data_IF_511182286082
#
_entry.id   IF_511182286082
#
_cell.length_a   1.000
_cell.length_b   1.000
_cell.length_c   1.000
_cell.angle_alpha   90.00
_cell.angle_beta   90.00
_cell.angle_gamma   90.00
#
_symmetry.space_group_name_H-M   'P 1'
#
loop_
_entity.id
_entity.type
_entity.pdbx_description
1 polymer ?
#
# COMPACT_ATOMS: atom_id res chain seq x y z
N UNK A 1 -7.62 21.20 -21.10
CA UNK A 1 -7.03 21.63 -19.84
C UNK A 1 -5.35 20.60 -19.86
N UNK A 2 -4.71 20.96 -19.07
CA UNK A 2 -3.07 20.58 -19.31
C UNK A 2 -3.28 19.13 -18.10
N UNK A 3 -2.43 18.22 -19.09
CA UNK A 3 -2.23 17.16 -18.20
C UNK A 3 -1.86 17.53 -16.97
N UNK A 4 -2.14 16.88 -16.02
CA UNK A 4 -1.59 16.44 -14.12
C UNK A 4 -0.99 15.53 -14.24
N UNK A 5 0.30 15.39 -13.89
CA UNK A 5 1.11 14.46 -13.34
C UNK A 5 1.75 14.15 -11.95
N UNK A 6 1.71 12.88 -11.74
CA UNK A 6 1.43 12.56 -10.61
C UNK A 6 2.32 10.97 -10.23
N UNK A 7 2.96 11.15 -9.09
CA UNK A 7 3.58 10.04 -8.52
C UNK A 7 2.82 9.39 -7.54
N UNK A 8 2.04 8.21 -7.15
CA UNK A 8 1.06 7.54 -6.16
C UNK A 8 2.57 6.54 -5.19
N UNK A 9 1.83 7.08 -3.98
CA UNK A 9 2.86 6.39 -2.85
C UNK A 9 1.69 5.21 -2.07
N UNK A 10 1.67 4.11 -2.19
CA UNK A 10 0.36 3.02 -1.97
C UNK A 10 1.07 2.30 -1.07
N UNK A 11 0.35 2.36 0.56
CA UNK A 11 0.41 2.06 1.82
C UNK A 11 0.22 0.53 1.97
N UNK A 12 0.89 -0.08 2.61
CA UNK A 12 0.79 -1.57 2.35
C UNK A 12 -0.41 -1.66 3.92
N UNK A 13 -1.19 -2.71 3.95
CA UNK A 13 -2.04 -3.12 4.91
C UNK A 13 -3.25 -4.01 4.85
N UNK A 14 -3.06 -5.17 4.22
CA UNK A 14 -3.59 -6.23 3.83
C UNK A 14 -4.78 -6.09 3.42
N UNK A 15 -6.27 -6.81 3.39
CA UNK A 15 -6.88 -6.12 3.24
C UNK A 15 -7.96 -4.77 2.93
N UNK A 16 -6.95 -4.09 3.63
CA UNK A 16 -7.44 -2.68 3.28
C UNK A 16 -6.61 -2.14 2.22
N UNK A 17 -6.10 -2.79 1.48
CA UNK A 17 -5.61 -1.94 0.33
C UNK A 17 -6.79 -1.94 -0.77
N UNK A 18 -8.03 -2.49 -0.16
CA UNK A 18 -9.45 -2.29 -1.23
C UNK A 18 -9.47 -0.88 -1.27
N UNK A 19 -9.58 -0.31 -0.03
CA UNK A 19 -9.30 1.28 0.12
C UNK A 19 -8.68 1.89 -1.39
N UNK A 20 -7.42 1.62 -1.19
CA UNK A 20 -6.69 1.66 -2.43
C UNK A 20 -7.34 1.34 -4.10
N UNK A 21 -7.58 0.55 -3.90
CA UNK A 21 -8.31 0.12 -5.01
C UNK A 21 -9.28 0.88 -5.36
N UNK A 22 -10.11 1.53 -4.66
CA UNK A 22 -11.04 2.39 -4.49
C UNK A 22 -10.99 3.74 -5.04
N UNK A 23 -9.90 4.21 -4.75
CA UNK A 23 -9.06 5.40 -4.92
C UNK A 23 -8.57 5.87 -6.19
N UNK A 24 -7.80 4.24 -6.40
CA UNK A 24 -7.20 4.11 -7.98
C UNK A 24 -8.53 4.13 -9.00
N UNK A 25 -9.60 3.20 -8.83
CA UNK A 25 -10.63 3.37 -9.77
C UNK A 25 -10.92 4.52 -10.09
N UNK A 26 -11.31 5.57 -9.15
CA UNK A 26 -11.24 6.38 -9.33
C UNK A 26 -10.90 7.80 -9.91
N UNK A 27 -9.38 7.52 -9.65
CA UNK A 27 -8.00 8.68 -10.22
C UNK A 27 -7.83 7.78 -11.75
N UNK A 28 -8.24 6.69 -12.03
CA UNK A 28 -8.44 6.32 -13.47
C UNK A 28 -9.32 6.95 -14.70
N UNK A 29 -10.32 7.01 -13.63
CA UNK A 29 -11.70 7.83 -14.79
C UNK A 29 -11.40 9.49 -14.89
N UNK A 30 -9.99 9.97 -14.59
CA UNK A 30 -9.74 11.28 -15.06
C UNK A 30 -9.01 11.15 -16.04
N UNK A 31 -9.30 11.49 -17.03
CA UNK A 31 -8.59 12.13 -18.11
C UNK A 31 -7.29 12.58 -18.46
N UNK A 32 -7.89 13.88 -17.77
CA UNK A 32 -6.39 14.56 -17.55
C UNK A 32 -5.21 14.64 -16.48
N UNK A 33 -5.69 13.41 -15.82
CA UNK A 33 -4.78 12.95 -14.44
C UNK A 33 -3.73 11.88 -15.29
N UNK A 34 -2.00 11.91 -15.21
CA UNK A 34 -1.25 10.86 -15.39
C UNK A 34 -0.40 10.44 -14.55
N UNK A 35 -0.53 9.48 -14.12
CA UNK A 35 0.47 8.87 -12.93
C UNK A 35 1.90 8.24 -13.90
N UNK A 36 2.52 8.53 -13.21
CA UNK A 36 4.21 8.83 -13.63
C UNK A 36 5.26 7.44 -13.12
N UNK A 37 4.57 7.18 -11.95
CA UNK A 37 5.45 6.56 -10.66
C UNK A 37 4.25 6.04 -10.08
N UNK A 38 4.54 4.55 -9.14
CA UNK A 38 3.81 3.94 -8.03
C UNK A 38 5.25 3.80 -7.54
N UNK A 39 5.35 4.21 -5.98
CA UNK A 39 5.58 3.31 -5.08
C UNK A 39 4.71 2.42 -3.86
N UNK A 40 5.04 1.09 -4.09
CA UNK A 40 3.55 0.31 -2.99
C UNK A 40 4.46 -0.26 -2.03
N UNK A 41 3.75 -0.95 -0.90
CA UNK A 41 4.08 -2.14 -0.09
C UNK A 41 3.08 -2.69 -0.08
N UNK A 42 3.37 -3.80 0.08
CA UNK A 42 2.27 -5.50 0.29
C UNK A 42 1.29 -4.82 -0.44
N UNK A 43 -0.08 -4.93 0.32
CA UNK A 43 -1.53 -4.48 -0.35
C UNK A 43 -1.24 -3.47 -1.65
N UNK A 44 -0.10 -2.69 -1.34
CA UNK A 44 -0.26 -0.89 -2.29
C UNK A 44 0.54 -2.04 -3.76
N UNK A 45 1.58 -2.47 -3.08
CA UNK A 45 2.55 -3.40 -4.17
C UNK A 45 1.54 -3.95 -5.42
N UNK A 46 0.73 -4.83 -4.61
CA UNK A 46 -0.28 -6.08 -5.50
C UNK A 46 -1.45 -4.72 -5.80
N UNK A 47 -1.44 -3.64 -5.59
CA UNK A 47 -2.50 -2.34 -6.60
C UNK A 47 -1.96 -1.93 -7.21
N UNK A 48 -0.77 -1.78 -7.24
CA UNK A 48 0.67 -1.43 -8.39
C UNK A 48 0.46 -1.96 -9.13
N UNK A 49 1.26 -3.20 -9.10
CA UNK A 49 0.79 -4.29 -10.02
C UNK A 49 0.16 -4.76 -11.02
N UNK A 50 -1.07 -4.66 -10.38
CA UNK A 50 -2.19 -4.57 -10.94
C UNK A 50 -2.51 -3.47 -11.91
N UNK A 51 -2.70 -2.55 -11.40
CA UNK A 51 -2.72 -1.21 -12.25
C UNK A 51 -1.45 -1.12 -13.64
N UNK A 52 -0.35 -1.95 -13.01
CA UNK A 52 0.59 -1.45 -14.26
C UNK A 52 0.53 -2.42 -15.13
N UNK A 53 -0.11 -3.95 -15.13
CA UNK A 53 -0.65 -4.77 -15.96
C UNK A 53 -1.52 -4.31 -16.89
N UNK A 54 -2.65 -3.69 -16.16
CA UNK A 54 -3.58 -3.53 -17.08
C UNK A 54 -3.47 -2.16 -18.00
N UNK A 55 -2.55 -1.19 -17.03
CA UNK A 55 -2.54 -0.06 -18.16
C UNK A 55 -1.43 -0.74 -19.72
N UNK A 56 -0.73 -1.40 -19.34
CA UNK A 56 0.12 -2.02 -20.74
C UNK A 56 -1.24 -3.26 -21.83
N UNK A 57 -2.12 -3.78 -20.94
CA UNK A 57 -2.91 -4.83 -21.49
C UNK A 57 -3.99 -4.08 -22.32
N UNK A 58 -4.45 -2.71 -21.48
CA UNK A 58 -6.13 -2.06 -22.22
C UNK A 58 -5.92 -0.74 -21.71
N UNK A 59 -5.04 -0.37 -21.16
CA UNK A 59 -5.05 1.38 -21.05
C UNK A 59 -5.57 1.33 -19.29
N UNK A 60 -6.21 2.49 -19.06
CA UNK A 60 -7.02 3.29 -17.91
C UNK A 60 -8.09 2.19 -17.86
N UNK A 61 -8.86 1.89 -18.46
CA UNK A 61 -9.64 0.32 -18.28
C UNK A 61 -9.20 -0.93 -18.20
N UNK A 62 -8.24 -1.15 -19.12
CA UNK A 62 -7.63 -2.56 -18.89
C UNK A 62 -6.88 -2.19 -16.99
N UNK A 63 -6.59 -1.08 -16.68
CA UNK A 63 -5.97 -1.26 -15.15
C UNK A 63 -7.50 -1.45 -14.22
N UNK A 64 -8.35 -0.31 -14.43
CA UNK A 64 -9.69 -0.61 -13.51
C UNK A 64 -10.04 -2.30 -13.69
N UNK A 65 -9.59 -3.06 -15.27
CA UNK A 65 -11.01 -4.30 -15.21
C UNK A 65 -9.69 -4.97 -14.01
N UNK A 66 -8.39 -5.14 -13.94
CA UNK A 66 -7.26 -5.92 -13.59
C UNK A 66 -7.15 -6.02 -11.50
N UNK A 67 -7.74 -4.42 -11.48
CA UNK A 67 -7.67 -4.14 -9.96
C UNK A 67 -9.25 -4.55 -9.77
N UNK A 68 -10.12 -5.00 -10.39
CA UNK A 68 -11.74 -5.31 -9.93
C UNK A 68 -11.21 -6.68 -9.97
N UNK A 69 -10.67 -7.77 -10.88
CA UNK A 69 -10.16 -8.87 -11.15
C UNK A 69 -8.93 -9.60 -9.85
N UNK A 70 -7.86 -8.58 -9.25
CA UNK A 70 -7.23 -8.98 -8.19
C UNK A 70 -7.99 -9.05 -6.65
N UNK A 71 -9.16 -7.96 -6.80
CA UNK A 71 -9.64 -8.23 -5.13
C UNK A 71 -10.99 -8.83 -5.82
N UNK A 72 -11.58 -9.34 -6.34
CA UNK A 72 -12.36 -10.12 -6.75
C UNK A 72 -11.48 -11.69 -6.13
N UNK A 73 -10.16 -12.18 -6.81
CA UNK A 73 -9.49 -13.23 -6.58
C UNK A 73 -9.15 -13.48 -5.04
N UNK A 74 -8.72 -12.14 -4.42
CA UNK A 74 -8.46 -11.99 -3.10
C UNK A 74 -9.73 -12.03 -2.00
N UNK A 75 -11.11 -11.80 -2.39
CA UNK A 75 -12.39 -11.86 -1.76
C UNK A 75 -12.72 -12.89 -1.72
N UNK A 76 -12.51 -13.87 -3.06
CA UNK A 76 -13.47 -15.51 -3.53
C UNK A 76 -12.45 -16.15 -2.22
N UNK A 77 -11.34 -16.41 -1.54
CA UNK A 77 -10.83 -17.50 -0.79
C UNK A 77 -11.40 -17.86 0.82
N UNK A 78 -12.08 -18.79 0.45
CA UNK A 78 -13.14 -19.03 1.36
C UNK A 78 -13.13 -19.50 2.71
N UNK A 79 -12.27 -18.71 3.49
CA UNK A 79 -11.63 -18.75 4.77
C UNK A 79 -12.66 -17.87 5.73
N UNK A 80 -13.51 -17.15 5.58
CA UNK A 80 -14.90 -16.27 6.44
C UNK A 80 -15.56 -16.11 5.90
N UNK A 81 -17.22 -16.68 4.85
CA UNK A 81 -18.23 -16.70 4.85
C UNK A 81 -18.90 -15.49 5.52
N UNK A 82 -18.82 -14.08 5.51
CA UNK A 82 -19.83 -13.34 6.55
C UNK A 82 -21.45 -14.11 6.13
N UNK A 83 -21.80 -14.26 6.99
CA UNK A 83 -23.45 -14.75 6.78
C UNK A 83 -24.20 -13.27 6.21
N UNK A 84 -24.89 -13.78 5.16
CA UNK A 84 -25.26 -12.55 4.02
C UNK A 84 -26.26 -11.40 5.23
N UNK A 85 -26.88 -12.38 6.26
CA UNK A 85 -27.97 -11.37 7.00
C UNK A 85 -27.09 -10.54 7.98
N UNK A 86 -25.67 -10.61 7.89
CA UNK A 86 -24.80 -9.34 8.64
C UNK A 86 -24.45 -8.55 7.84
N UNK A 87 -24.65 -8.23 6.65
CA UNK A 87 -24.34 -7.36 5.51
C UNK A 87 -25.20 -6.07 5.84
N UNK A 88 -26.33 -5.69 6.88
CA UNK A 88 -26.53 -4.37 6.72
C UNK A 88 -26.37 -3.76 8.36
N UNK A 89 -25.07 -4.57 8.51
CA UNK A 89 -24.30 -3.97 10.19
C UNK A 89 -23.43 -3.03 9.65
N UNK A 90 -22.76 -2.02 10.48
CA UNK A 90 -21.75 -0.84 10.11
C UNK A 90 -20.47 -2.09 10.18
N UNK A 91 -19.39 -1.46 8.98
CA UNK A 91 -18.09 -1.83 9.61
C UNK A 91 -17.44 -2.31 10.80
N UNK A 92 -17.71 -1.44 11.61
CA UNK A 92 -17.08 -1.55 13.01
C UNK A 92 -17.75 -2.79 13.32
N UNK A 93 -19.49 -2.46 13.23
CA UNK A 93 -19.38 -3.70 14.05
C UNK A 93 -18.96 -5.22 13.50
N UNK A 94 -18.86 -5.29 12.25
CA UNK A 94 -18.36 -6.73 11.45
C UNK A 94 -16.81 -6.59 11.87
N UNK A 95 -16.00 -5.77 12.14
CA UNK A 95 -14.84 -5.52 12.12
C UNK A 95 -14.75 -6.17 13.82
N UNK A 96 -15.83 -5.73 14.65
CA UNK A 96 -15.63 -5.75 16.34
C UNK A 96 -16.76 -7.94 16.36
N UNK A 97 -17.22 -8.26 15.47
CA UNK A 97 -17.83 -9.37 15.13
C UNK A 97 -16.95 -10.36 15.26
N UNK A 98 -15.78 -9.81 14.35
CA UNK A 98 -14.38 -10.99 13.40
C UNK A 98 -13.64 -10.64 14.71
N UNK A 99 -12.87 -9.94 15.17
CA UNK A 99 -12.11 -9.64 16.22
C UNK A 99 -12.48 -10.56 16.85
N UNK A 100 -13.50 -10.79 17.93
CA UNK A 100 -13.85 -11.65 18.94
C UNK A 100 -14.67 -13.15 18.38
N UNK A 101 -14.75 -13.34 17.17
CA UNK A 101 -14.48 -14.52 16.53
C UNK A 101 -13.76 -15.47 16.45
N UNK A 102 -14.00 -16.65 17.49
CA UNK A 102 -13.29 -17.84 18.33
C UNK A 102 -12.02 -18.54 16.88
N UNK A 103 -12.82 -18.43 15.88
CA UNK A 103 -11.74 -18.96 14.91
C UNK A 103 -10.52 -17.93 14.43
N UNK A 104 -10.95 -16.38 14.47
CA UNK A 104 -9.77 -15.46 14.34
C UNK A 104 -8.97 -15.53 15.41
N UNK A 105 -9.82 -15.61 16.70
CA UNK A 105 -8.77 -15.50 17.88
C UNK A 105 -7.75 -17.21 18.48
N UNK A 106 -8.74 -17.92 17.59
CA UNK A 106 -7.37 -19.29 17.71
C UNK A 106 -6.49 -18.76 16.65
N UNK A 107 -6.44 -18.55 15.46
CA UNK A 107 -5.69 -18.02 14.27
C UNK A 107 -4.60 -17.20 14.83
N UNK A 108 -4.89 -16.34 15.32
CA UNK A 108 -4.06 -15.24 16.01
C UNK A 108 -3.43 -16.33 17.23
N UNK A 109 -3.55 -16.92 18.03
CA UNK A 109 -3.06 -17.73 19.15
C UNK A 109 -2.02 -18.42 18.07
N UNK A 110 -2.44 -18.97 17.64
CA UNK A 110 -1.67 -19.98 16.66
C UNK A 110 -0.48 -19.26 15.78
N UNK A 111 -0.84 -18.31 15.36
CA UNK A 111 0.22 -17.60 14.60
C UNK A 111 1.44 -16.50 15.79
N UNK A 112 0.87 -16.51 16.67
CA UNK A 112 2.25 -16.03 17.70
C UNK A 112 2.96 -17.28 18.58
N UNK A 113 2.15 -18.55 18.36
CA UNK A 113 2.79 -19.64 18.95
C UNK A 113 3.36 -20.97 17.76
N UNK A 114 2.99 -20.88 16.79
CA UNK A 114 3.75 -21.54 15.50
C UNK A 114 4.55 -20.87 14.71
N UNK A 115 5.79 -20.90 14.12
CA UNK A 115 6.59 -20.40 12.93
C UNK A 115 5.50 -20.74 12.09
N UNK A 116 6.12 -19.76 11.19
CA UNK A 116 5.56 -20.61 9.85
C UNK A 116 6.45 -21.35 9.14
N UNK A 117 7.89 -21.57 9.65
CA UNK A 117 8.52 -22.58 9.25
C UNK A 117 8.17 -24.16 9.39
N UNK A 118 7.53 -24.30 10.81
CA UNK A 118 7.00 -25.77 11.26
C UNK A 118 6.09 -26.60 10.08
N UNK A 119 5.69 -25.53 8.87
CA UNK A 119 4.97 -26.02 8.29
C UNK A 119 5.65 -27.03 7.26
N UNK A 120 7.31 -26.86 7.04
CA UNK A 120 8.25 -27.47 5.98
C UNK A 120 7.58 -27.44 4.76
N UNK A 121 7.81 -28.54 4.01
CA UNK A 121 7.62 -28.75 2.85
C UNK A 121 6.07 -28.59 2.24
N UNK A 122 5.16 -28.45 3.24
CA UNK A 122 3.79 -28.34 2.78
C UNK A 122 3.49 -26.65 3.04
N UNK A 123 4.39 -26.13 3.16
CA UNK A 123 3.94 -24.58 3.17
C UNK A 123 3.71 -24.01 1.65
N UNK A 124 2.62 -23.36 1.34
CA UNK A 124 2.71 -22.90 0.06
C UNK A 124 2.22 -21.00 0.31
N UNK A 125 2.60 -20.01 -0.12
CA UNK A 125 1.94 -19.01 -0.12
C UNK A 125 0.44 -18.95 -0.88
N UNK A 126 -0.18 -18.33 -0.03
CA UNK A 126 -1.40 -18.23 -0.63
C UNK A 126 -1.67 -17.49 -1.85
N UNK A 127 -0.72 -16.19 -1.95
CA UNK A 127 -0.68 -14.83 -2.60
C UNK A 127 -0.33 -15.23 -4.06
N UNK A 128 0.58 -16.55 -4.29
CA UNK A 128 1.34 -16.69 -5.32
C UNK A 128 0.76 -17.38 -6.53
N UNK A 129 -0.47 -18.10 -6.17
CA UNK A 129 -1.44 -18.64 -7.26
C UNK A 129 -1.89 -17.02 -8.10
N UNK A 130 -2.10 -15.68 -7.43
CA UNK A 130 -2.90 -14.62 -7.44
C UNK A 130 -1.95 -14.17 -8.35
N UNK A 131 -0.78 -13.84 -7.88
CA UNK A 131 0.65 -12.82 -8.28
C UNK A 131 1.14 -13.31 -9.62
N UNK A 132 1.13 -15.38 -9.88
CA UNK A 132 1.92 -15.78 -11.06
C UNK A 132 0.52 -15.48 -11.92
N UNK A 133 -0.49 -14.95 -11.96
CA UNK A 133 -1.25 -14.62 -13.21
C UNK A 133 -0.96 -13.34 -13.52
N UNK A 134 -0.21 -12.27 -12.78
CA UNK A 134 0.55 -10.95 -13.58
C UNK A 134 1.16 -11.74 -15.27
N UNK A 135 1.49 -11.13 -16.13
CA UNK A 135 2.28 -11.76 -17.09
C UNK A 135 3.67 -10.44 -16.65
N UNK A 136 4.38 -10.73 -15.71
CA UNK A 136 5.48 -9.91 -15.71
C UNK A 136 6.91 -9.99 -16.96
N UNK A 137 6.57 -10.98 -17.44
CA UNK A 137 7.20 -10.99 -18.86
C UNK A 137 6.73 -9.97 -19.76
N UNK A 138 5.25 -9.88 -20.38
CA UNK A 138 4.98 -8.52 -21.05
C UNK A 138 5.09 -7.21 -20.46
N UNK A 139 5.15 -7.10 -18.79
CA UNK A 139 5.13 -6.42 -17.86
C UNK A 139 7.04 -5.56 -18.10
N UNK A 140 7.71 -6.30 -18.12
CA UNK A 140 8.98 -6.20 -18.06
C UNK A 140 9.31 -5.68 -19.67
N UNK A 141 9.20 -6.48 -20.36
CA UNK A 141 9.68 -6.31 -21.82
C UNK A 141 8.47 -5.03 -22.21
N UNK A 142 7.76 -4.59 -22.01
CA UNK A 142 7.12 -3.20 -22.45
C UNK A 142 7.34 -2.31 -21.05
N UNK A 143 8.38 -1.95 -20.36
CA UNK A 143 8.66 -1.17 -19.04
C UNK A 143 8.48 0.45 -19.02
N UNK A 144 8.59 0.89 -20.52
CA UNK A 144 8.00 2.12 -20.95
C UNK A 144 6.03 2.43 -20.96
N UNK A 145 5.69 1.22 -20.83
CA UNK A 145 4.58 1.77 -21.21
C UNK A 145 3.76 1.52 -19.70
N UNK A 146 3.03 2.33 -19.43
CA UNK A 146 2.10 2.84 -17.99
C UNK A 146 3.37 3.77 -17.04
N UNK A 147 2.86 3.33 -15.65
CA UNK A 147 3.81 3.92 -15.05
C UNK A 147 5.07 3.47 -14.14
N UNK A 148 6.06 4.07 -13.84
CA UNK A 148 7.27 2.64 -13.05
C UNK A 148 6.68 2.60 -11.75
N UNK A 149 6.83 1.24 -11.79
CA UNK A 149 6.90 0.57 -10.72
C UNK A 149 7.78 0.50 -9.29
N UNK A 150 7.85 0.45 -8.35
CA UNK A 150 8.93 0.63 -7.17
C UNK A 150 8.24 0.17 -6.33
N UNK A 151 8.94 -1.56 -5.42
CA UNK A 151 7.92 -2.66 -4.73
C UNK A 151 9.74 -2.59 -3.56
N UNK A 152 8.94 -2.21 -2.23
CA UNK A 152 9.40 -1.83 -1.41
C UNK A 152 9.28 -3.06 -0.24
N UNK A 153 10.48 -4.03 0.15
CA UNK A 153 10.97 -5.51 0.64
C UNK A 153 11.77 -4.72 1.67
N UNK A 154 11.91 -5.50 2.89
CA UNK A 154 12.11 -5.39 4.18
C UNK A 154 13.67 -6.62 3.63
N UNK A 155 15.00 -6.40 3.82
CA UNK A 155 16.09 -7.51 3.71
C UNK A 155 16.37 -7.83 5.11
N UNK A 156 15.89 -9.50 6.11
CA UNK A 156 15.86 -9.38 6.43
C UNK A 156 17.67 -9.37 7.51
N UNK A 157 18.12 -9.88 6.93
CA UNK A 157 19.63 -9.56 7.47
C UNK A 157 20.08 -8.61 7.99
N UNK A 158 19.94 -7.35 7.34
CA UNK A 158 19.97 -6.08 7.93
C UNK A 158 19.40 -5.10 8.12
N UNK A 159 17.92 -5.62 8.06
CA UNK A 159 16.59 -4.86 8.13
C UNK A 159 16.42 -3.05 7.43
N UNK A 160 17.60 -3.58 6.32
CA UNK A 160 17.67 -2.25 5.60
C UNK A 160 15.92 -2.18 4.22
N UNK A 161 16.02 -1.35 3.60
CA UNK A 161 15.07 -1.41 2.60
C UNK A 161 15.46 -1.83 1.39
N UNK A 162 14.79 -2.33 0.64
CA UNK A 162 15.33 -2.96 -0.37
C UNK A 162 14.28 -2.41 -1.85
N UNK A 163 14.10 -1.91 -2.60
CA UNK A 163 13.19 -1.61 -3.74
C UNK A 163 13.45 -2.33 -4.64
N UNK A 164 12.43 -3.04 -5.65
CA UNK A 164 12.85 -3.64 -6.57
C UNK A 164 11.94 -3.45 -7.47
N UNK A 165 12.83 -2.99 -8.89
CA UNK A 165 11.89 -1.79 -10.00
C UNK A 165 12.67 -2.48 -11.76
N UNK A 166 11.61 -1.97 -12.36
CA UNK A 166 12.48 -2.25 -13.86
C UNK A 166 12.76 -3.89 -14.22
N UNK A 167 13.08 -4.70 -14.52
CA UNK A 167 13.74 -5.87 -15.32
C UNK A 167 13.43 -7.01 -13.43
N UNK A 168 13.62 -6.34 -12.17
CA UNK A 168 13.37 -7.26 -11.18
C UNK A 168 11.99 -7.21 -10.40
N UNK A 169 11.10 -6.47 -11.06
CA UNK A 169 9.32 -7.41 -10.65
C UNK A 169 9.31 -8.48 -11.36
N UNK A 170 8.95 -9.61 -10.50
CA UNK A 170 8.74 -10.59 -10.39
C UNK A 170 7.35 -11.14 -9.69
N UNK A 171 7.34 -12.07 -9.61
CA UNK A 171 6.21 -12.60 -8.19
C UNK A 171 6.73 -12.85 -7.00
N UNK A 172 8.01 -13.24 -7.04
CA UNK A 172 8.96 -13.20 -5.44
C UNK A 172 9.23 -12.03 -5.18
N UNK A 173 9.10 -11.12 -5.81
CA UNK A 173 9.60 -9.36 -5.34
C UNK A 173 7.73 -9.19 -4.69
N UNK A 174 7.14 -9.37 -5.51
CA UNK A 174 5.56 -8.61 -5.15
C UNK A 174 5.48 -9.57 -3.52
N UNK A 175 5.88 -10.88 -3.80
CA UNK A 175 5.87 -11.59 -2.49
C UNK A 175 6.24 -11.15 -1.38
N UNK A 176 7.79 -10.74 -1.30
CA UNK A 176 8.63 -9.88 -0.36
C UNK A 176 7.88 -9.14 0.21
N UNK A 177 7.81 -8.20 -0.99
CA UNK A 177 6.58 -7.04 -0.04
C UNK A 177 5.88 -7.40 0.81
N UNK A 178 4.92 -8.45 0.08
CA UNK A 178 3.50 -8.75 1.31
C UNK A 178 4.08 -9.86 2.46
N UNK A 179 5.43 -10.05 2.72
CA UNK A 179 5.72 -11.31 3.49
C UNK A 179 5.38 -10.81 5.02
N UNK A 180 4.44 -10.66 5.02
CA UNK A 180 4.40 -10.80 7.03
C UNK A 180 5.06 -11.77 7.72
N UNK A 181 5.97 -11.77 8.39
CA UNK A 181 6.46 -12.84 9.00
C UNK A 181 6.44 -13.81 10.33
N UNK A 182 5.05 -13.54 10.70
CA UNK A 182 4.14 -14.02 11.68
C UNK A 182 3.38 -15.04 10.87
N UNK A 183 3.01 -14.59 9.44
CA UNK A 183 2.20 -15.75 9.04
C UNK A 183 2.67 -16.54 7.66
N UNK A 184 3.88 -15.49 7.08
CA UNK A 184 4.89 -16.27 5.84
C UNK A 184 6.28 -16.29 6.23
N UNK A 185 6.89 -17.43 5.38
CA UNK A 185 8.25 -17.90 5.45
C UNK A 185 8.24 -16.81 4.70
N UNK A 186 9.81 -16.10 5.01
CA UNK A 186 10.68 -15.27 3.93
C UNK A 186 11.04 -15.68 2.60
N UNK A 187 10.67 -14.73 2.02
CA UNK A 187 10.96 -15.15 0.47
C UNK A 187 12.56 -14.70 0.00
N UNK A 188 13.08 -15.55 -0.07
CA UNK A 188 14.31 -15.83 -0.93
C UNK A 188 14.37 -15.53 -2.55
N UNK A 189 15.11 -14.44 -2.60
CA UNK A 189 15.89 -14.03 -4.04
C UNK A 189 16.78 -13.38 -4.27
N UNK A 190 17.66 -14.35 -5.54
CA UNK A 190 18.69 -13.48 -5.67
C UNK A 190 19.02 -11.75 -6.32
N UNK A 191 19.49 -11.26 -5.07
CA UNK A 191 19.36 -10.13 -5.21
C UNK A 191 20.99 -9.58 -5.83
N UNK A 192 20.13 -8.73 -7.34
CA UNK A 192 21.15 -8.00 -7.67
C UNK A 192 21.93 -7.28 -7.13
N UNK A 193 21.53 -6.63 -6.07
CA UNK A 193 22.37 -5.52 -5.51
C UNK A 193 23.76 -6.27 -4.35
N UNK A 194 23.64 -7.17 -3.99
CA UNK A 194 24.70 -7.89 -3.18
C UNK A 194 25.28 -9.10 -4.46
N UNK A 195 24.55 -9.77 -5.05
CA UNK A 195 24.79 -10.73 -5.91
C UNK A 195 24.82 -12.13 -5.14
N UNK A 196 24.30 -11.86 -3.59
CA UNK A 196 23.81 -13.59 -2.80
C UNK A 196 21.92 -13.85 -2.99
N UNK A 197 21.96 -14.41 -2.19
CA UNK A 197 20.50 -15.10 -1.90
C UNK A 197 19.94 -14.30 -0.93
N UNK A 198 19.04 -13.59 -0.75
CA UNK A 198 18.75 -12.49 0.21
C UNK A 198 17.43 -13.14 0.57
N UNK A 199 16.89 -13.12 1.92
CA UNK A 199 15.67 -12.90 2.23
C UNK A 199 15.00 -12.16 2.67
N UNK A 200 14.00 -11.79 2.53
CA UNK A 200 13.12 -10.62 3.05
C UNK A 200 11.23 -10.45 3.40
N UNK A 201 11.30 -9.57 4.00
CA UNK A 201 9.68 -9.65 4.87
C UNK A 201 9.19 -8.59 3.97
N UNK A 202 8.02 -8.49 4.69
CA UNK A 202 6.62 -7.13 4.07
C UNK A 202 7.79 -5.59 4.71
N UNK A 203 7.64 -5.53 3.22
CA UNK A 203 8.10 -4.02 3.16
C UNK A 203 7.58 -3.04 4.27
N UNK A 204 6.59 -2.53 4.83
CA UNK A 204 6.23 -2.07 5.74
C UNK A 204 6.95 -1.72 7.11
N UNK A 205 7.82 -2.67 7.21
CA UNK A 205 8.91 -2.26 8.07
C UNK A 205 9.54 -1.44 7.93
N UNK A 206 10.24 -0.98 7.02
CA UNK A 206 11.28 0.05 6.52
C UNK A 206 10.69 0.99 5.39
N UNK A 207 9.43 0.63 4.82
CA UNK A 207 9.77 1.74 3.61
C UNK A 207 7.72 1.32 3.65
N UNK A 208 6.60 2.08 4.33
CA UNK A 208 5.59 1.96 4.18
C UNK A 208 4.71 3.33 3.02
N UNK A 209 4.81 3.51 1.92
CA UNK A 209 5.74 3.05 1.27
C UNK A 209 6.80 4.11 1.21
N UNK A 210 8.20 3.36 0.37
CA UNK A 210 9.00 4.55 0.59
C UNK A 210 9.24 5.16 -0.15
N UNK A 211 9.15 7.11 -0.25
CA UNK A 211 8.88 7.50 -1.36
C UNK A 211 10.09 8.48 -1.81
N UNK A 212 11.05 7.83 -1.37
CA UNK A 212 12.83 8.57 -1.84
C UNK A 212 12.72 8.06 -3.13
N UNK A 213 12.15 6.71 -3.88
CA UNK A 213 12.14 5.87 -5.23
C UNK A 213 11.89 7.03 -6.27
N UNK A 214 10.88 7.78 -5.64
CA UNK A 214 9.72 9.18 -6.25
C UNK A 214 10.76 10.59 -6.54
N UNK A 215 11.73 10.34 -5.70
CA UNK A 215 12.35 11.32 -6.29
C UNK A 215 13.58 11.92 -7.16
N UNK A 216 13.08 11.00 -7.92
CA UNK A 216 14.09 10.99 -9.31
C UNK A 216 13.68 12.39 -10.18
N UNK A 217 14.96 13.24 -10.81
CA UNK A 217 14.49 14.33 -11.36
C UNK A 217 13.51 13.85 -12.62
N UNK A 218 13.44 12.40 -13.07
CA UNK A 218 12.62 12.37 -14.52
C UNK A 218 11.28 11.94 -14.01
N UNK A 219 10.32 11.98 -12.51
CA UNK A 219 9.40 12.08 -12.18
C UNK A 219 8.96 13.36 -12.00
N UNK A 220 7.70 13.73 -11.74
CA UNK A 220 6.72 14.81 -11.59
C UNK A 220 6.62 14.90 -9.85
N UNK A 221 7.38 16.68 -9.42
CA UNK A 221 7.31 16.65 -8.09
C UNK A 221 6.04 16.28 -6.88
N UNK A 222 4.99 16.00 -7.68
CA UNK A 222 3.99 15.39 -6.92
C UNK A 222 3.66 14.11 -6.59
N UNK A 223 3.39 13.81 -5.54
CA UNK A 223 3.54 12.44 -4.60
C UNK A 223 2.33 12.66 -3.99
N UNK A 224 1.03 11.80 -4.30
CA UNK A 224 0.30 11.50 -3.67
C UNK A 224 0.00 10.28 -2.87
N UNK A 225 0.39 10.43 -1.60
CA UNK A 225 0.21 8.96 -0.63
C UNK A 225 -1.42 8.76 -0.89
N UNK A 226 -1.70 7.43 -0.48
CA UNK A 226 -2.99 6.47 -0.19
C UNK A 226 -2.36 5.90 0.63
N UNK A 227 -3.11 6.46 2.09
CA UNK A 227 -3.25 6.13 3.60
C UNK A 227 -4.20 5.65 3.88
N UNK A 228 -3.62 4.09 4.27
CA UNK A 228 -4.65 2.98 5.19
C UNK A 228 -4.17 2.90 6.38
N UNK A 229 -3.08 3.30 6.85
CA UNK A 229 -3.10 3.18 8.06
C UNK A 229 -3.32 4.35 8.95
N UNK A 230 -4.09 4.39 10.16
CA UNK A 230 -4.64 5.66 10.54
C UNK A 230 -2.88 6.30 11.42
N UNK A 231 -3.05 7.55 10.74
CA UNK A 231 -1.82 7.98 11.57
C UNK A 231 -2.34 8.38 12.99
N UNK A 232 -3.15 8.99 13.56
CA UNK A 232 -3.49 9.41 14.63
C UNK A 232 -4.91 8.41 15.56
N UNK A 233 -4.97 8.05 16.67
CA UNK A 233 -6.14 7.61 17.04
C UNK A 233 -6.43 8.49 18.10
N UNK A 234 -7.91 8.93 18.43
CA UNK A 234 -7.92 9.44 19.77
C UNK A 234 -8.26 8.54 21.14
N UNK A 235 -8.22 7.70 20.67
CA UNK A 235 -8.58 6.54 21.99
C UNK A 235 -7.52 5.63 22.58
N UNK A 236 -7.06 5.27 23.95
CA UNK A 236 -5.45 4.74 24.06
C UNK A 236 -6.42 3.01 24.10
N UNK A 237 -5.64 2.70 23.77
CA UNK A 237 -5.60 1.00 23.44
C UNK A 237 -5.46 0.48 25.02
N UNK A 238 -6.85 -0.07 25.20
CA UNK A 238 -6.65 -0.81 26.81
C UNK A 238 -6.53 -2.29 27.03
N UNK A 239 -6.48 -3.12 25.69
CA UNK A 239 -6.86 -4.47 25.76
C UNK A 239 -5.50 -4.89 25.16
N UNK A 240 -5.07 -6.25 25.33
CA UNK A 240 -3.54 -6.75 24.81
C UNK A 240 -3.67 -6.61 23.17
N UNK A 241 -4.89 -7.08 22.72
CA UNK A 241 -4.95 -7.07 20.84
C UNK A 241 -4.59 -5.26 20.53
N UNK A 242 -5.80 -4.81 21.27
CA UNK A 242 -5.69 -3.16 20.68
C UNK A 242 -3.85 -2.82 20.71
N UNK A 243 -3.10 -2.72 22.09
CA UNK A 243 -2.38 -1.88 22.05
C UNK A 243 -1.24 -3.09 20.79
N UNK A 244 -1.39 -4.55 20.90
CA UNK A 244 -0.98 -4.94 19.31
C UNK A 244 -0.73 -4.45 18.39
N UNK A 245 -2.18 -4.03 18.09
CA UNK A 245 -2.50 -3.47 16.51
C UNK A 245 -1.66 -2.09 16.59
N UNK A 246 -2.09 -1.22 17.72
CA UNK A 246 -1.03 0.24 17.46
C UNK A 246 0.49 0.31 17.57
N UNK A 247 0.89 -1.11 18.05
CA UNK A 247 2.41 -0.96 18.19
C UNK A 247 2.46 -1.22 16.68
N UNK A 248 1.81 -2.12 16.04
CA UNK A 248 2.43 -2.48 14.69
C UNK A 248 1.48 -1.29 13.57
N UNK A 249 0.41 -0.89 13.86
CA UNK A 249 0.45 0.66 13.13
C UNK A 249 1.49 1.72 12.61
N UNK A 250 1.60 2.08 14.66
CA UNK A 250 2.74 2.76 14.79
C UNK A 250 4.40 2.35 13.74
N UNK A 251 4.85 1.19 13.70
CA UNK A 251 6.12 0.77 13.38
C UNK A 251 5.84 0.82 11.90
N UNK A 252 4.39 0.50 11.10
CA UNK A 252 4.45 1.09 9.27
C UNK A 252 4.08 2.08 9.33
N UNK A 253 4.15 2.79 10.40
CA UNK A 253 3.71 4.47 9.58
C UNK A 253 4.87 5.16 9.96
N UNK A 254 5.90 4.77 10.93
CA UNK A 254 7.29 5.38 11.58
C UNK A 254 8.05 5.73 9.85
N UNK A 255 8.03 4.58 9.28
CA UNK A 255 9.20 5.13 7.71
C UNK A 255 8.42 6.60 7.15
N UNK A 256 7.65 6.39 6.54
CA UNK A 256 6.29 7.24 6.01
C UNK A 256 6.46 8.61 6.91
N UNK A 257 6.38 8.31 7.90
CA UNK A 257 6.66 9.67 8.88
C UNK A 257 8.15 10.54 8.88
N UNK A 258 9.15 9.40 8.92
CA UNK A 258 10.37 9.97 8.71
C UNK A 258 11.00 10.75 7.65
N UNK A 259 10.17 10.26 6.45
CA UNK A 259 10.60 10.57 4.83
C UNK A 259 10.05 11.77 4.66
N UNK A 260 8.63 12.27 5.43
CA UNK A 260 7.77 13.00 5.19
C UNK A 260 8.55 14.36 6.30
N UNK A 261 8.65 14.23 7.39
CA UNK A 261 9.56 14.74 8.12
C UNK A 261 10.95 15.61 7.40
N UNK A 262 11.69 14.39 6.78
CA UNK A 262 12.71 15.05 6.00
C UNK A 262 12.44 15.81 4.97
N UNK A 263 10.89 15.62 4.04
CA UNK A 263 10.71 16.59 2.99
C UNK A 263 9.99 18.07 3.60
N UNK A 264 9.45 17.91 4.92
CA UNK A 264 9.25 19.24 5.43
C UNK A 264 10.67 20.41 5.49
N UNK A 265 11.78 19.27 6.21
CA UNK A 265 12.87 19.98 6.27
C UNK A 265 13.76 20.59 5.60
N UNK A 266 13.85 19.45 4.01
CA UNK A 266 13.97 20.35 2.68
C UNK A 266 13.36 21.24 1.91
N UNK A 267 11.92 20.99 2.25
CA UNK A 267 11.06 22.12 1.87
C UNK A 267 11.16 24.01 2.60
N UNK A 268 11.57 23.69 3.66
CA UNK A 268 12.22 24.55 4.86
C UNK A 268 13.37 25.36 4.35
N UNK A 269 14.17 24.53 4.49
CA UNK A 269 15.87 25.22 3.40
C UNK A 269 15.11 25.96 2.10
N UNK A 270 14.51 25.39 1.06
CA UNK A 270 14.51 25.60 -0.27
C UNK A 270 13.64 27.36 0.09
N UNK A 271 12.89 27.12 1.26
CA UNK A 271 12.01 28.67 1.47
C UNK A 271 13.10 30.01 1.97
N UNK A 272 13.39 29.33 3.06
CA UNK A 272 14.87 30.17 3.70
C UNK A 272 15.98 30.70 2.30
N UNK A 273 15.82 29.89 1.29
CA UNK A 273 16.68 30.41 0.30
C UNK A 273 17.89 29.62 0.56
N UNK A 274 17.80 28.90 1.75
CA UNK A 274 19.66 27.70 2.09
C UNK A 274 19.79 27.22 1.16
N UNK A 275 18.95 26.66 0.06
CA UNK A 275 18.99 25.39 -0.81
C UNK A 275 18.73 26.30 -2.32
N UNK A 276 19.43 25.74 -3.29
CA UNK A 276 18.66 26.41 -4.70
C UNK A 276 17.41 25.65 -5.01
N UNK A 277 16.54 25.40 -5.71
CA UNK A 277 15.92 24.84 -6.93
C UNK A 277 16.32 24.18 -7.79
N UNK A 278 17.56 24.80 -8.39
CA UNK A 278 18.26 23.45 -8.92
C UNK A 278 19.16 23.05 -8.41
N UNK A 279 19.32 22.55 -6.98
CA UNK A 279 20.35 22.14 -6.47
C UNK A 279 19.27 20.64 -6.14
N UNK A 280 17.78 20.81 -5.76
CA UNK A 280 16.91 19.94 -5.67
C UNK A 280 15.68 20.35 -5.59
N UNK A 281 14.81 18.89 -6.22
CA UNK A 281 13.62 19.19 -6.43
C UNK A 281 12.75 19.62 -5.91
N UNK A 282 11.23 20.91 -5.23
CA UNK A 282 10.49 20.54 -4.41
C UNK A 282 9.48 19.78 -4.31
N UNK A 283 9.76 18.65 -3.78
CA UNK A 283 8.52 17.86 -3.78
C UNK A 283 7.34 17.92 -3.41
N UNK A 284 6.03 17.87 -3.73
CA UNK A 284 4.94 18.33 -3.30
C UNK A 284 4.05 17.48 -2.81
N UNK A 285 3.85 17.26 -1.66
CA UNK A 285 2.73 16.15 -1.28
C UNK A 285 1.14 16.64 -0.75
N UNK A 286 0.48 15.20 -1.49
CA UNK A 286 -0.94 15.18 -1.05
C UNK A 286 -1.00 14.06 -0.38
N UNK A 287 -2.29 13.77 0.27
CA UNK A 287 -2.46 12.71 1.14
C UNK A 287 -4.64 12.50 0.87
N UNK A 288 -4.33 11.34 0.27
CA UNK A 288 -5.87 10.50 0.55
C UNK A 288 -5.95 9.57 1.18
N UNK A 289 -6.99 9.98 2.36
CA UNK A 289 -7.38 9.23 3.99
C UNK A 289 -8.66 9.19 3.91
N UNK A 290 -9.06 8.13 5.06
CA UNK A 290 -10.51 8.24 5.60
C UNK A 290 -9.55 7.68 6.72
N UNK A 291 -8.93 8.08 8.01
CA UNK A 291 -8.77 8.16 8.93
C UNK A 291 -10.58 7.60 10.26
N UNK A 292 -11.28 8.32 10.07
CA UNK A 292 -12.82 8.09 10.83
C UNK A 292 -12.92 6.82 10.44
N UNK A 293 -12.74 5.90 8.96
CA UNK A 293 -13.36 4.40 8.66
C UNK A 293 -12.14 3.82 9.38
N UNK A 294 -10.62 4.15 8.84
CA UNK A 294 -9.59 3.48 8.97
C UNK A 294 -9.50 3.07 10.74
N UNK A 295 -10.07 3.83 11.58
CA UNK A 295 -9.91 3.97 13.10
C UNK A 295 -11.22 3.12 13.77
N UNK A 296 -12.51 2.92 13.01
CA UNK A 296 -13.42 1.91 12.87
C UNK A 296 -13.21 0.40 12.91
N UNK A 297 -11.37 0.34 11.66
CA UNK A 297 -11.09 -0.99 11.66
C UNK A 297 -10.86 -1.75 12.38
N UNK A 298 -10.44 -2.91 12.53
CA UNK A 298 -9.35 -3.94 13.29
C UNK A 298 -8.31 -4.52 12.53
N UNK A 299 -7.20 -5.06 12.96
CA UNK A 299 -6.56 -5.65 12.26
C UNK A 299 -6.73 -7.14 11.75
N UNK A 300 -8.10 -7.54 12.36
CA UNK A 300 -8.99 -8.91 11.85
C UNK A 300 -9.20 -8.86 10.51
N UNK A 301 -10.24 -7.48 10.19
CA UNK A 301 -10.39 -7.20 8.69
C UNK A 301 -8.81 -7.12 7.84
N UNK A 302 -7.67 -6.65 8.38
CA UNK A 302 -6.45 -6.70 7.48
C UNK A 302 -6.40 -8.20 7.15
N UNK A 303 -6.66 -8.98 8.15
CA UNK A 303 -6.08 -10.05 7.62
C UNK A 303 -7.67 -10.91 7.03
N UNK A 304 -8.72 -10.80 6.85
CA UNK A 304 -9.69 -11.53 6.84
C UNK A 304 -10.47 -10.53 5.20
N UNK A 305 -10.15 -10.77 4.31
CA UNK A 305 -10.72 -10.44 3.11
C UNK A 305 -12.20 -10.62 2.92
N UNK A 306 -13.15 -10.48 3.71
CA UNK A 306 -14.49 -10.81 3.15
C UNK A 306 -15.10 -9.92 1.40
N UNK A 307 -15.97 -10.43 1.16
CA UNK A 307 -16.08 -9.44 -0.25
C UNK A 307 -17.24 -8.38 0.49
N UNK A 308 -18.13 -8.06 1.57
CA UNK A 308 -18.40 -7.02 2.28
C UNK A 308 -17.89 -6.17 2.77
N UNK A 309 -16.81 -6.03 3.32
CA UNK A 309 -15.71 -5.08 3.83
C UNK A 309 -14.78 -4.49 2.13
N UNK A 310 -14.73 -5.51 1.59
CA UNK A 310 -13.46 -5.11 0.37
C UNK A 310 -14.95 -4.07 -0.57
N UNK A 311 -15.86 -4.60 -0.74
CA UNK A 311 -16.86 -3.75 -1.47
C UNK A 311 -17.03 -2.17 -0.78
N UNK A 312 -17.18 -2.25 1.01
CA UNK A 312 -17.32 -1.22 1.12
C UNK A 312 -16.11 -0.10 1.75
N UNK A 313 -14.91 -0.61 1.22
CA UNK A 313 -13.80 0.04 1.55
C UNK A 313 -13.42 0.42 0.13
N UNK A 314 -14.05 -0.08 -1.19
CA UNK A 314 -13.39 0.39 -2.31
C UNK A 314 -14.64 1.21 -2.47
N UNK A 315 -15.72 1.36 -2.18
CA UNK A 315 -16.61 2.61 -1.85
C UNK A 315 -15.95 4.01 -1.03
N UNK A 316 -15.43 3.71 0.12
CA UNK A 316 -15.08 4.60 0.65
C UNK A 316 -13.79 5.46 0.18
N UNK A 317 -13.03 4.14 -0.34
CA UNK A 317 -11.86 4.93 -1.43
C UNK A 317 -12.10 5.80 -2.62
N UNK A 318 -13.40 5.53 -3.54
CA UNK A 318 -13.86 6.02 -4.41
C UNK A 318 -14.59 7.65 -4.05
N UNK A 319 -14.81 7.65 -2.56
CA UNK A 319 -15.21 9.03 -1.87
C UNK A 319 -14.20 9.31 -1.74
N UNK A 320 -13.29 9.29 -0.95
CA UNK A 320 -12.01 10.38 -0.61
C UNK A 320 -11.45 10.65 -2.15
N UNK A 321 -11.38 9.86 -2.52
CA UNK A 321 -10.58 10.57 -3.98
C UNK A 321 -11.65 11.20 -4.87
N UNK A 322 -12.66 11.42 -4.79
CA UNK A 322 -13.50 12.01 -5.15
C UNK A 322 -13.82 13.45 -4.46
N UNK A 323 -13.42 13.11 -2.71
CA UNK A 323 -13.23 14.89 -2.15
C UNK A 323 -11.95 15.30 -2.64
N UNK A 324 -11.30 14.45 -2.81
CA UNK A 324 -9.59 15.06 -2.66
C UNK A 324 -9.60 15.47 -4.24
N UNK A 325 -10.17 15.22 -5.42
CA UNK A 325 -10.09 15.90 -6.64
C UNK A 325 -11.10 17.04 -6.57
N UNK A 326 -11.90 16.92 -6.11
CA UNK A 326 -12.89 18.31 -5.84
C UNK A 326 -11.94 19.51 -5.51
N UNK A 327 -11.22 18.86 -3.83
CA UNK A 327 -10.79 20.07 -3.25
C UNK A 327 -9.67 20.61 -3.42
N UNK A 328 -8.68 19.63 -4.46
CA UNK A 328 -7.22 19.96 -4.56
C UNK A 328 -6.71 19.26 -5.55
N UNK A 329 -7.97 18.75 -6.84
CA UNK A 329 -6.42 18.56 -8.30
C UNK A 329 -6.41 20.10 -8.60
N UNK A 330 -6.98 21.30 -8.32
CA UNK A 330 -5.86 22.60 -8.58
C UNK A 330 -4.85 22.47 -8.22
N UNK A 331 -4.58 22.60 -7.15
CA UNK A 331 -3.19 22.14 -5.57
C UNK A 331 -2.43 21.40 -7.25
N UNK A 332 -2.61 19.97 -7.62
CA UNK A 332 -1.86 19.38 -8.48
C UNK A 332 -0.79 20.19 -9.07
N UNK A 333 0.69 20.15 -9.09
CA UNK A 333 1.72 20.05 -10.14
C UNK A 333 1.25 22.15 -9.66
N UNK A 334 1.05 22.50 -8.88
CA UNK A 334 1.30 24.06 -8.00
C UNK A 334 1.54 23.81 -6.45
N UNK A 335 1.10 23.29 -5.82
CA UNK A 335 1.07 23.28 -4.40
C UNK A 335 1.14 22.03 -3.71
N UNK A 336 1.56 21.84 -2.95
CA UNK A 336 1.36 20.24 -1.85
C UNK A 336 -0.19 20.76 -1.14
N UNK A 337 -0.94 19.57 -0.94
CA UNK A 337 -2.53 19.91 -0.14
C UNK A 337 -2.19 19.08 1.51
N UNK A 338 -1.16 18.61 1.62
CA UNK A 338 -0.55 18.55 3.05
C UNK A 338 0.10 19.91 3.77
N UNK A 339 0.08 20.13 5.18
CA UNK A 339 0.73 20.82 5.74
C UNK A 339 1.05 20.34 6.40
N UNK A 340 2.65 19.82 6.26
CA UNK A 340 3.59 19.05 6.50
C UNK A 340 4.49 19.44 8.47
N UNK A 341 4.30 21.55 8.24
CA UNK A 341 4.72 22.06 9.20
C UNK A 341 3.46 21.74 10.42
N UNK A 342 2.34 21.62 10.26
CA UNK A 342 0.85 21.32 11.00
C UNK A 342 1.39 20.25 11.64
N UNK A 343 1.94 19.27 10.73
CA UNK A 343 1.58 17.48 10.57
C UNK A 343 2.33 17.03 11.66
N UNK A 344 3.34 17.58 12.35
CA UNK A 344 4.36 17.60 13.09
C UNK A 344 4.69 18.78 14.36
N UNK A 345 4.11 19.65 14.30
CA UNK A 345 3.65 20.26 15.77
C UNK A 345 2.95 19.44 16.78
#
# INVERSE_FOLDING_TARGET
MAVKRINLALQGGGAHGAFTWGVLDRLLSEDDLHISAISGTSAGTLNGAALKAGMIEGGRQGARDRLDWLWAEVGARPDLNIPAWMSPFSLSNVSQALEYSWPVMAADAWSRAVSPYAYGPFYRNPLRDIVEQFDFGAVNDQGDKGPCLFICATRVRNGKVRVFKDSEISTDAILASACLPTIFQAVEIEDAETGMTEAFWDGGYTGNPALFPLFKPALPDDIVVININPLERTELPRSAQAIQNRINEISFNSSLLRELRAIEFVQRLLTQGTLSTDQKNRVLVHMIADDALMNELSVATKLVPTAYTLARLKEAGQKAADEFLTHHKKDLNVRSSVDLVEMFQ
#
